data_IF_929539291025
#
_entry.id   IF_929539291025
#
_cell.length_a   1.000
_cell.length_b   1.000
_cell.length_c   1.000
_cell.angle_alpha   90.00
_cell.angle_beta   90.00
_cell.angle_gamma   90.00
#
_symmetry.space_group_name_H-M   'P 1'
#
loop_
_entity.id
_entity.type
_entity.pdbx_description
1 polymer ?
#
# COMPACT_ATOMS: atom_id res chain seq x y z
N UNK A 1 -13.40 13.32 -3.39
CA UNK A 1 -12.20 12.83 -3.05
C UNK A 1 -12.39 11.31 -3.27
N UNK A 2 -11.10 11.07 -4.61
CA UNK A 2 -10.87 9.59 -5.21
C UNK A 2 -10.45 8.71 -3.97
N UNK A 3 -11.72 8.07 -3.53
CA UNK A 3 -11.20 6.74 -2.80
C UNK A 3 -9.81 5.61 -2.91
N UNK A 4 -9.62 5.25 -4.32
CA UNK A 4 -8.54 4.79 -4.34
C UNK A 4 -7.26 5.41 -4.54
N UNK A 5 -7.45 6.93 -4.66
CA UNK A 5 -6.21 7.30 -3.65
C UNK A 5 -5.54 7.18 -2.61
N UNK A 6 -6.76 7.40 -2.06
CA UNK A 6 -6.63 7.33 -0.12
C UNK A 6 -6.41 5.80 -0.01
N UNK A 7 -7.07 4.71 -0.69
CA UNK A 7 -6.51 3.47 -0.26
C UNK A 7 -4.88 3.25 -0.35
N UNK A 8 -4.62 3.62 -1.79
CA UNK A 8 -3.03 3.86 -2.00
C UNK A 8 -2.41 4.68 -1.25
N UNK A 9 -2.48 5.83 -0.39
CA UNK A 9 -2.16 6.00 0.55
C UNK A 9 -1.89 5.48 1.84
N UNK A 10 -2.76 4.65 2.02
CA UNK A 10 -2.76 3.95 3.00
C UNK A 10 -2.02 2.76 2.93
N UNK A 11 -1.76 2.24 1.48
CA UNK A 11 -0.47 0.84 1.26
C UNK A 11 0.68 1.38 1.73
N UNK A 12 0.36 2.33 1.12
CA UNK A 12 2.05 3.46 1.58
C UNK A 12 2.65 3.68 3.08
N UNK A 13 1.45 3.86 3.65
CA UNK A 13 2.20 3.93 5.19
C UNK A 13 2.50 2.67 5.88
N UNK A 14 1.39 1.61 5.51
CA UNK A 14 1.76 0.00 5.37
C UNK A 14 3.53 0.14 5.42
N UNK A 15 4.09 0.17 4.24
CA UNK A 15 5.47 -0.11 3.46
C UNK A 15 6.45 0.14 4.72
N UNK A 16 6.06 1.71 5.54
CA UNK A 16 6.98 2.26 6.25
C UNK A 16 6.95 1.87 7.90
N UNK A 17 6.66 0.58 8.18
CA UNK A 17 6.71 0.03 9.49
C UNK A 17 6.04 0.10 10.75
N UNK A 18 5.39 1.23 10.60
CA UNK A 18 4.36 1.05 11.69
C UNK A 18 2.68 0.74 11.66
N UNK A 19 2.81 -0.47 11.77
CA UNK A 19 1.16 -0.91 11.42
C UNK A 19 0.95 -0.80 12.82
N UNK A 20 -0.45 0.06 13.65
CA UNK A 20 -1.13 -0.41 14.57
C UNK A 20 -2.45 -1.83 14.08
N UNK A 21 -3.05 -2.06 14.77
CA UNK A 21 -3.96 -2.99 14.82
C UNK A 21 -5.01 -2.69 14.47
N UNK A 22 -5.71 -1.33 14.88
CA UNK A 22 -6.64 -0.35 14.27
C UNK A 22 -6.41 0.26 12.83
N UNK A 23 -5.54 0.39 12.65
CA UNK A 23 -4.99 1.21 11.62
C UNK A 23 -5.15 -0.35 10.09
N UNK A 24 -4.31 -1.18 10.79
CA UNK A 24 -4.57 -2.48 9.81
C UNK A 24 -5.85 -3.13 9.98
N UNK A 25 -7.05 -2.93 10.57
CA UNK A 25 -7.89 -3.22 10.56
C UNK A 25 -8.73 -2.63 9.60
N UNK A 26 -8.81 -0.86 9.58
CA UNK A 26 -9.41 -0.43 9.18
C UNK A 26 -9.20 -0.76 7.25
N UNK A 27 -7.67 -0.45 7.46
CA UNK A 27 -7.28 -0.80 5.80
C UNK A 27 -8.21 -2.04 5.29
N UNK A 28 -8.05 -3.29 5.96
CA UNK A 28 -8.50 -4.43 5.01
C UNK A 28 -10.13 -4.67 5.16
N UNK A 29 -10.69 -3.46 5.95
CA UNK A 29 -12.01 -3.51 5.92
C UNK A 29 -12.33 -2.33 4.65
N UNK A 30 -11.66 -1.58 4.66
CA UNK A 30 -11.97 -0.31 3.45
C UNK A 30 -11.36 -1.52 1.97
N UNK A 31 -10.63 -2.27 1.95
CA UNK A 31 -10.11 -2.81 0.80
C UNK A 31 -11.28 -3.61 0.40
N UNK A 32 -11.79 -4.31 1.73
CA UNK A 32 -12.55 -5.70 1.23
C UNK A 32 -14.07 -4.66 0.88
N UNK A 33 -14.51 -3.78 1.43
CA UNK A 33 -15.72 -3.07 0.94
C UNK A 33 -15.55 -1.90 -0.46
N UNK A 34 -14.18 -2.05 -0.81
CA UNK A 34 -14.29 -1.16 -2.15
C UNK A 34 -14.32 -1.85 -3.10
N UNK A 35 -15.78 -1.96 -4.58
CA UNK A 35 -15.84 -2.05 -5.48
C UNK A 35 -14.49 -1.73 -6.73
N UNK A 36 -13.95 -0.86 -6.48
CA UNK A 36 -13.03 -0.52 -7.04
C UNK A 36 -11.44 -1.08 -7.30
N UNK A 37 -11.34 -1.97 -5.93
CA UNK A 37 -10.10 -2.90 -5.92
C UNK A 37 -10.62 -4.23 -6.02
N UNK A 38 -11.83 -4.98 -5.44
CA UNK A 38 -12.33 -6.32 -6.10
C UNK A 38 -13.44 -5.86 -6.02
N UNK A 39 -13.90 -6.07 -7.60
CA UNK A 39 -15.15 -6.30 -8.12
C UNK A 39 -15.95 -7.32 -8.17
N UNK A 40 -15.41 -8.35 -7.79
CA UNK A 40 -16.48 -9.30 -7.01
C UNK A 40 -16.06 -10.29 -5.84
N UNK A 41 -17.06 -10.33 -4.92
CA UNK A 41 -16.74 -11.26 -3.44
C UNK A 41 -15.90 -12.63 -3.50
N UNK A 42 -15.79 -13.04 -4.85
CA UNK A 42 -15.27 -14.19 -5.03
C UNK A 42 -13.52 -14.14 -5.24
N UNK A 43 -12.98 -12.42 -5.44
CA UNK A 43 -11.68 -11.61 -5.23
C UNK A 43 -11.20 -11.45 -4.01
N UNK A 44 -12.60 -11.21 -3.21
CA UNK A 44 -12.65 -11.03 -1.65
C UNK A 44 -11.74 -12.23 -0.97
N UNK A 45 -12.60 -13.34 -1.14
CA UNK A 45 -12.87 -14.59 -0.96
C UNK A 45 -11.19 -15.11 -1.39
N UNK A 46 -10.55 -15.01 -2.78
CA UNK A 46 -9.12 -15.44 -2.89
C UNK A 46 -8.26 -14.41 -2.48
N UNK A 47 -8.74 -13.26 -2.33
CA UNK A 47 -7.54 -12.65 -1.08
C UNK A 47 -7.25 -13.10 0.05
N UNK A 48 -8.13 -13.27 0.56
CA UNK A 48 -8.20 -13.76 1.96
C UNK A 48 -7.77 -14.76 2.49
N UNK A 49 -8.16 -16.05 1.18
CA UNK A 49 -7.47 -17.23 1.28
C UNK A 49 -5.66 -17.07 1.20
N UNK A 50 -5.86 -16.09 0.35
CA UNK A 50 -3.63 -15.45 -0.07
C UNK A 50 -2.88 -15.28 1.33
N UNK A 51 -3.53 -14.47 1.85
CA UNK A 51 -3.44 -13.66 2.44
C UNK A 51 -3.40 -13.94 4.20
N UNK A 52 -4.66 -14.29 4.64
CA UNK A 52 -5.13 -14.60 5.80
C UNK A 52 -5.08 -16.40 5.78
N UNK A 53 -4.98 -17.14 4.93
CA UNK A 53 -5.13 -18.42 4.85
C UNK A 53 -6.89 -18.68 5.22
N UNK A 54 -7.17 -17.73 5.49
CA UNK A 54 -8.91 -18.10 6.05
C UNK A 54 -10.13 -18.51 4.60
N UNK A 55 -10.54 -19.73 4.87
CA UNK A 55 -11.43 -19.94 3.54
C UNK A 55 -12.87 -19.84 4.47
N UNK A 56 -13.96 -19.18 3.51
CA UNK A 56 -15.15 -18.52 3.92
C UNK A 56 -16.11 -19.58 3.11
N UNK A 57 -16.96 -20.37 3.72
CA UNK A 57 -18.13 -21.05 3.37
C UNK A 57 -18.74 -20.12 2.09
N UNK A 58 -20.10 -21.00 1.14
CA UNK A 58 -19.79 -19.98 -0.10
C UNK A 58 -21.02 -19.42 0.11
N UNK A 59 -21.86 -19.42 1.37
CA UNK A 59 -23.23 -18.57 1.71
C UNK A 59 -22.43 -17.17 2.55
N UNK A 60 -20.85 -17.16 3.32
CA UNK A 60 -20.33 -16.31 3.65
C UNK A 60 -20.07 -15.52 2.57
N UNK A 61 -19.38 -15.82 1.39
CA UNK A 61 -19.15 -15.01 0.09
C UNK A 61 -20.54 -14.41 -0.55
N UNK A 62 -21.38 -14.62 -0.38
CA UNK A 62 -22.03 -13.97 -0.69
C UNK A 62 -22.37 -12.40 -0.42
N UNK A 63 -21.86 -12.60 0.85
CA UNK A 63 -22.08 -10.48 0.84
C UNK A 63 -20.79 -10.49 1.47
N UNK A 64 -20.51 -9.23 1.37
CA UNK A 64 -18.73 -8.61 1.47
C UNK A 64 -19.44 -8.47 3.04
N UNK A 65 -20.44 -7.68 3.54
CA UNK A 65 -20.42 -7.14 5.07
C UNK A 65 -20.07 -8.60 6.13
N UNK A 66 -20.89 -9.48 5.81
CA UNK A 66 -20.60 -10.78 6.67
C UNK A 66 -19.05 -11.31 6.10
N UNK A 67 -18.56 -10.94 5.28
CA UNK A 67 -16.85 -11.50 5.02
C UNK A 67 -16.48 -10.67 6.20
N UNK A 68 -16.39 -9.13 6.08
CA UNK A 68 -16.19 -8.24 6.64
C UNK A 68 -16.15 -8.38 8.08
N UNK A 69 -17.08 -8.63 8.49
CA UNK A 69 -17.53 -8.90 10.11
C UNK A 69 -17.02 -9.98 10.49
N UNK A 70 -16.54 -10.74 10.19
CA UNK A 70 -16.33 -12.27 10.14
C UNK A 70 -14.41 -12.15 10.40
N UNK A 71 -13.72 -11.03 9.73
CA UNK A 71 -12.45 -10.97 8.95
C UNK A 71 -12.32 -9.74 10.49
N UNK A 72 -12.80 -8.94 10.65
CA UNK A 72 -12.66 -7.86 11.71
C UNK A 72 -12.61 -8.91 13.26
N UNK A 73 -13.34 -9.95 13.40
CA UNK A 73 -13.23 -11.02 14.40
C UNK A 73 -11.84 -11.31 14.39
N UNK A 74 -11.51 -11.94 13.81
CA UNK A 74 -9.93 -12.66 13.19
C UNK A 74 -8.47 -11.51 13.15
N UNK A 75 -8.82 -10.45 13.00
CA UNK A 75 -7.84 -9.65 12.80
C UNK A 75 -7.81 -9.06 14.69
N UNK A 76 -8.56 -8.98 15.17
CA UNK A 76 -8.56 -8.38 16.38
C UNK A 76 -8.37 -9.35 17.59
N UNK A 77 -8.29 -10.95 17.38
CA UNK A 77 -7.43 -12.00 17.95
C UNK A 77 -5.94 -11.79 17.73
N UNK A 78 -5.68 -10.74 16.56
CA UNK A 78 -4.26 -11.77 16.36
C UNK A 78 -3.03 -10.46 17.02
N UNK A 79 -2.10 -11.46 17.19
CA UNK A 79 -0.98 -10.22 17.98
C UNK A 79 -0.32 -9.25 17.06
N UNK A 80 0.47 -8.55 17.55
CA UNK A 80 1.37 -7.24 16.46
C UNK A 80 2.18 -7.54 15.78
N UNK A 81 2.57 -9.15 16.06
CA UNK A 81 3.67 -9.58 14.99
C UNK A 81 2.74 -10.44 13.73
N UNK A 82 1.83 -10.89 14.16
CA UNK A 82 0.94 -11.30 13.06
C UNK A 82 0.30 -10.29 12.17
N UNK A 83 0.03 -8.83 12.66
CA UNK A 83 -0.54 -8.17 11.96
C UNK A 83 0.70 -7.45 11.48
N UNK A 84 1.91 -7.64 12.02
CA UNK A 84 2.70 -7.27 10.73
C UNK A 84 3.20 -7.66 9.51
N UNK A 85 3.37 -9.30 9.87
CA UNK A 85 3.40 -10.15 9.06
C UNK A 85 2.29 -9.97 7.60
N UNK A 86 0.81 -9.90 8.28
CA UNK A 86 -0.20 -10.04 7.15
C UNK A 86 0.09 -8.82 6.48
N UNK A 87 0.10 -7.65 7.09
CA UNK A 87 0.35 -6.40 6.41
C UNK A 87 1.32 -6.64 5.66
N UNK A 88 2.26 -6.42 5.46
CA UNK A 88 3.62 -7.06 4.22
C UNK A 88 2.77 -8.03 3.25
N UNK A 89 2.37 -9.20 3.77
CA UNK A 89 1.20 -10.07 2.54
C UNK A 89 -0.05 -8.95 1.84
N UNK A 90 -0.35 -8.35 2.64
CA UNK A 90 -1.36 -7.43 1.93
C UNK A 90 -0.90 -6.95 1.02
N UNK A 91 0.08 -5.91 0.86
CA UNK A 91 0.84 -5.08 0.46
C UNK A 91 1.53 -5.82 -1.17
N UNK A 92 1.94 -6.86 -0.86
CA UNK A 92 2.38 -7.65 -1.84
C UNK A 92 1.38 -7.97 -2.67
N UNK A 93 0.59 -8.76 -1.93
CA UNK A 93 -1.03 -9.47 -2.97
C UNK A 93 -1.68 -8.17 -3.35
N UNK A 94 -1.85 -6.95 -3.11
CA UNK A 94 -2.33 -5.53 -3.41
C UNK A 94 -1.95 -5.54 -5.05
N UNK A 95 -0.09 -5.06 -4.64
CA UNK A 95 1.01 -4.23 -5.46
C UNK A 95 0.82 -5.22 -7.06
N UNK A 96 0.92 -6.81 -6.51
CA UNK A 96 1.22 -7.69 -7.77
C UNK A 96 -0.26 -7.94 -8.10
N UNK A 97 -1.30 -8.15 -7.48
CA UNK A 97 -2.56 -8.39 -8.37
C UNK A 97 -3.09 -7.32 -8.82
N UNK A 98 -3.45 -5.82 -8.42
CA UNK A 98 -4.36 -5.01 -8.58
C UNK A 98 -3.52 -3.83 -10.04
N UNK A 99 -2.28 -4.24 -10.48
CA UNK A 99 -1.67 -3.48 -11.20
C UNK A 99 -2.04 -1.71 -10.64
N UNK A 100 -1.39 -1.94 -9.36
CA UNK A 100 -1.40 -0.37 -9.17
C UNK A 100 -0.12 0.24 -10.05
N UNK A 101 -0.25 0.14 -11.06
CA UNK A 101 0.57 1.33 -12.35
C UNK A 101 0.93 2.38 -11.26
N UNK A 102 2.04 2.14 -10.54
CA UNK A 102 3.18 2.97 -10.74
C UNK A 102 2.69 4.20 -11.64
N UNK A 103 1.99 5.32 -11.73
CA UNK A 103 2.12 6.08 -13.09
C UNK A 103 3.79 5.89 -12.39
N UNK A 104 4.16 5.88 -13.86
CA UNK A 104 5.53 6.03 -14.08
C UNK A 104 5.79 7.14 -14.23
N UNK A 105 6.02 7.97 -13.23
CA UNK A 105 6.26 9.54 -13.35
C UNK A 105 7.16 9.19 -14.20
N UNK A 106 6.66 10.62 -15.20
CA UNK A 106 7.60 10.26 -16.59
C UNK A 106 9.17 10.33 -16.40
N UNK A 107 9.82 8.96 -16.89
CA UNK A 107 11.12 8.83 -16.43
C UNK A 107 11.51 10.36 -16.63
N UNK A 108 12.02 10.62 -15.59
CA UNK A 108 12.74 12.48 -15.99
C UNK A 108 13.86 12.03 -16.16
N UNK A 109 14.14 12.50 -17.64
CA UNK A 109 15.56 12.31 -18.48
C UNK A 109 16.74 13.19 -17.20
N UNK A 110 17.28 12.20 -17.43
CA UNK A 110 18.69 12.33 -16.60
C UNK A 110 19.43 13.13 -16.86
N UNK A 111 18.71 14.91 -16.71
CA UNK A 111 19.41 15.96 -16.88
C UNK A 111 20.11 15.83 -14.96
N UNK A 112 21.58 15.51 -15.41
CA UNK A 112 22.38 15.81 -14.24
C UNK A 112 22.05 17.06 -13.24
N UNK A 113 21.95 16.41 -11.98
CA UNK A 113 21.49 17.30 -10.78
C UNK A 113 22.80 18.91 -10.84
N UNK A 114 22.47 20.01 -11.19
CA UNK A 114 22.80 20.94 -10.41
C UNK A 114 22.40 21.31 -8.83
N UNK A 115 23.67 20.38 -7.80
CA UNK A 115 24.01 20.99 -6.70
C UNK A 115 24.20 22.19 -6.61
N UNK A 116 23.61 22.95 -5.72
CA UNK A 116 23.90 24.70 -4.84
C UNK A 116 25.56 24.49 -4.60
N UNK A 117 25.88 23.48 -4.60
CA UNK A 117 27.36 23.42 -4.75
C UNK A 117 28.10 22.89 -5.87
N UNK A 118 27.64 23.02 -7.13
CA UNK A 118 28.10 23.11 -8.30
C UNK A 118 28.44 24.05 -8.55
N UNK A 119 27.95 25.45 -8.67
CA UNK A 119 28.16 26.67 -8.40
C UNK A 119 29.08 27.58 -7.83
N UNK A 120 29.21 26.66 -6.65
CA UNK A 120 30.88 27.12 -5.65
C UNK A 120 32.14 26.83 -6.21
N UNK A 121 32.08 26.29 -7.15
CA UNK A 121 33.40 25.92 -7.45
C UNK A 121 33.95 26.50 -8.75
N UNK A 122 32.81 27.33 -9.40
CA UNK A 122 32.76 27.98 -10.59
C UNK A 122 33.33 29.29 -9.82
N UNK A 123 32.63 30.04 -8.34
CA UNK A 123 32.78 31.13 -8.32
C UNK A 123 34.13 31.39 -7.13
N UNK A 124 34.49 29.91 -6.70
CA UNK A 124 36.04 29.94 -6.30
C UNK A 124 36.92 29.97 -7.45
N UNK A 125 36.83 29.71 -8.70
CA UNK A 125 37.60 29.33 -10.02
C UNK A 125 37.76 30.84 -10.20
N UNK A 126 36.81 31.61 -10.44
CA UNK A 126 37.02 33.21 -11.03
C UNK A 126 37.32 34.21 -10.11
N UNK A 127 37.50 33.91 -9.10
CA UNK A 127 38.36 34.44 -8.03
C UNK A 127 39.80 34.39 -7.98
N UNK A 128 40.08 32.85 -7.55
CA UNK A 128 41.52 32.23 -8.23
C UNK A 128 42.25 33.06 -9.40
N UNK A 129 41.76 32.87 -10.28
CA UNK A 129 42.26 33.16 -11.67
C UNK A 129 41.99 34.87 -11.57
N UNK A 130 42.16 35.85 -10.74
CA UNK A 130 42.20 36.97 -10.65
C UNK A 130 43.83 37.84 -10.29
N UNK A 131 44.35 36.89 -10.56
CA UNK A 131 46.17 37.08 -10.76
C UNK A 131 46.43 37.52 -12.23
#
# INVERSE_FOLDING_TARGET
MDKSIEILNMIKKLKHGNVNKEFFLGLVITLILSKEIFKKNSEVALYLDNVFKVVFLPYTVRSRTLISAKISRVIIELSNKEIENLSSLTVNYIINNHELKNEKKPVAKNNKKGNALSNMDKWIEGILKKE
#
